data_IF_820341909285
#
_entry.id   IF_820341909285
#
_cell.length_a   1.000
_cell.length_b   1.000
_cell.length_c   1.000
_cell.angle_alpha   90.00
_cell.angle_beta   90.00
_cell.angle_gamma   90.00
#
_symmetry.space_group_name_H-M   'P 1'
#
loop_
_entity.id
_entity.type
_entity.pdbx_description
1 polymer ?
#
# COMPACT_ATOMS: atom_id res chain seq x y z
N UNK A 1 -0.32 -13.97 2.89
CA UNK A 1 -1.27 -13.01 2.81
C UNK A 1 -1.62 -12.11 3.81
N UNK A 2 -1.70 -11.46 4.32
CA UNK A 2 -1.94 -9.91 4.85
C UNK A 2 -3.54 -9.95 5.06
N UNK A 3 -3.53 -10.00 6.92
CA UNK A 3 -5.02 -10.15 7.47
C UNK A 3 -5.63 -8.31 7.77
N UNK A 4 -6.12 -7.70 7.69
CA UNK A 4 -6.25 -5.98 8.31
C UNK A 4 -5.38 -5.31 7.95
N UNK A 5 -6.58 -4.29 8.07
CA UNK A 5 -6.22 -2.92 8.00
C UNK A 5 -4.33 -2.44 7.93
N UNK A 6 -4.05 -2.64 9.53
CA UNK A 6 -3.28 -2.45 9.79
C UNK A 6 -2.08 -3.00 9.65
N UNK A 7 -1.66 -4.69 9.38
CA UNK A 7 -0.88 -5.29 8.81
C UNK A 7 -0.16 -5.30 7.26
N UNK A 8 -1.57 -5.02 6.44
CA UNK A 8 -1.17 -4.40 4.98
C UNK A 8 -0.79 -3.13 5.00
N UNK A 9 -1.00 -2.13 5.75
CA UNK A 9 -0.51 -1.02 5.40
C UNK A 9 1.00 -1.17 6.25
N UNK A 10 1.33 -1.99 7.53
CA UNK A 10 2.93 -1.88 7.61
C UNK A 10 3.31 -2.81 6.44
N UNK A 11 3.04 -3.16 5.89
CA UNK A 11 3.46 -4.15 4.90
C UNK A 11 3.80 -2.91 3.39
N UNK A 12 3.07 -2.19 3.41
CA UNK A 12 2.73 -1.53 2.22
C UNK A 12 4.10 0.18 2.70
N UNK A 13 3.57 0.53 3.99
CA UNK A 13 4.76 1.06 4.22
C UNK A 13 6.17 0.95 4.62
N UNK A 14 6.94 -0.68 4.06
CA UNK A 14 7.85 -1.41 4.56
C UNK A 14 8.18 -0.95 2.67
N UNK A 15 7.47 -1.04 2.00
CA UNK A 15 7.63 -1.08 0.40
C UNK A 15 8.07 0.53 -0.19
N UNK A 16 7.29 1.26 0.62
CA UNK A 16 7.57 2.79 0.35
C UNK A 16 9.42 3.50 1.12
N UNK A 17 9.15 2.55 1.67
CA UNK A 17 10.92 2.97 2.33
C UNK A 17 12.08 2.32 1.51
N UNK A 18 11.92 1.30 0.81
CA UNK A 18 12.76 0.59 -0.08
C UNK A 18 12.74 1.60 -1.59
N UNK A 19 11.89 2.00 -1.74
CA UNK A 19 11.82 2.89 -2.99
C UNK A 19 12.23 4.35 -2.52
N UNK A 20 12.84 4.75 -1.42
CA UNK A 20 13.32 6.05 -0.94
C UNK A 20 14.89 6.35 -1.44
N UNK A 21 14.87 7.54 -2.08
CA UNK A 21 16.34 7.76 -3.24
C UNK A 21 16.69 8.15 -1.60
N UNK A 22 18.73 7.79 -2.12
CA UNK A 22 19.40 8.07 -1.51
C UNK A 22 19.60 9.74 -0.92
N UNK A 23 19.20 10.46 -1.41
CA UNK A 23 19.09 11.90 -1.52
C UNK A 23 18.12 12.80 -0.36
N UNK A 24 17.08 11.23 -0.06
CA UNK A 24 15.87 12.08 0.82
C UNK A 24 16.56 12.48 2.34
N UNK A 25 15.68 13.46 2.98
CA UNK A 25 16.17 14.02 4.07
C UNK A 25 16.42 12.66 5.76
N UNK A 26 17.63 13.05 6.36
CA UNK A 26 17.87 12.12 7.06
C UNK A 26 16.47 11.66 8.07
N UNK A 27 15.51 12.47 8.62
CA UNK A 27 14.85 12.31 9.32
C UNK A 27 13.45 11.35 8.70
N UNK A 28 13.70 11.42 7.12
CA UNK A 28 12.60 10.18 6.17
C UNK A 28 13.50 9.15 6.42
N UNK A 29 15.21 8.91 6.71
CA UNK A 29 15.96 7.64 6.11
C UNK A 29 15.36 6.65 7.79
N UNK A 30 15.30 5.19 7.39
CA UNK A 30 14.87 4.67 8.00
C UNK A 30 15.97 4.05 9.07
N UNK A 31 14.90 4.47 10.58
CA UNK A 31 15.68 4.15 11.68
C UNK A 31 16.77 2.94 11.87
N UNK A 32 17.80 2.84 12.93
CA UNK A 32 18.20 1.65 12.77
C UNK A 32 17.50 -0.16 13.33
N UNK A 33 16.43 0.28 13.97
CA UNK A 33 15.22 -0.72 14.01
C UNK A 33 14.95 -2.14 12.87
N UNK A 34 14.54 -0.28 11.78
CA UNK A 34 14.04 -1.18 10.19
C UNK A 34 15.56 -1.25 9.46
N UNK A 35 16.58 -0.46 9.82
CA UNK A 35 17.66 -1.64 8.98
C UNK A 35 17.94 -3.14 8.76
N UNK A 36 17.59 -3.69 10.21
CA UNK A 36 17.56 -5.52 10.53
C UNK A 36 16.35 -5.98 9.54
N UNK A 37 15.26 -5.30 9.38
CA UNK A 37 14.17 -5.56 8.92
C UNK A 37 14.57 -5.23 7.11
N UNK A 38 15.02 -4.71 6.55
CA UNK A 38 15.28 -3.80 5.60
C UNK A 38 16.69 -4.57 4.67
N UNK A 39 16.85 -5.35 5.64
CA UNK A 39 18.40 -5.87 5.47
C UNK A 39 18.17 -7.21 5.25
N UNK A 40 16.84 -8.18 5.99
CA UNK A 40 16.42 -8.80 6.20
C UNK A 40 15.41 -9.30 4.38
N UNK A 41 15.07 -8.07 3.74
CA UNK A 41 14.33 -8.27 2.70
C UNK A 41 15.72 -7.88 1.52
N UNK A 42 16.93 -7.42 1.85
CA UNK A 42 17.91 -6.95 0.89
C UNK A 42 18.02 -8.48 0.48
N UNK A 43 18.27 -9.55 1.97
CA UNK A 43 19.59 -10.30 1.62
C UNK A 43 19.23 -11.63 1.58
N UNK A 44 17.51 -11.60 1.49
CA UNK A 44 17.27 -13.33 1.42
C UNK A 44 15.56 -13.30 0.58
N UNK A 45 15.91 -13.95 -0.36
CA UNK A 45 14.77 -15.21 -1.94
C UNK A 45 13.52 -15.18 -1.02
N UNK A 46 13.18 -14.09 -0.11
CA UNK A 46 11.68 -14.51 0.10
C UNK A 46 10.60 -13.38 0.37
N UNK A 47 10.95 -12.02 -0.04
CA UNK A 47 10.13 -11.04 -0.24
C UNK A 47 8.85 -11.51 -1.16
N UNK A 48 7.35 -11.91 -0.71
CA UNK A 48 6.28 -11.58 -0.90
C UNK A 48 5.68 -10.60 -1.17
N UNK A 49 5.87 -10.04 -2.34
CA UNK A 49 5.65 -9.15 -3.23
C UNK A 49 4.34 -9.50 -2.68
N UNK A 50 3.25 -8.20 -2.31
CA UNK A 50 2.26 -7.86 -2.46
C UNK A 50 1.93 -7.37 -3.76
N UNK A 51 0.62 -8.29 -4.54
CA UNK A 51 0.24 -8.14 -5.69
C UNK A 51 -1.09 -7.56 -5.64
N UNK A 52 -2.16 -8.03 -5.16
CA UNK A 52 -3.50 -7.29 -4.95
C UNK A 52 -3.90 -7.23 -3.46
N UNK A 53 -4.63 -6.35 -3.40
CA UNK A 53 -5.31 -5.90 -2.06
C UNK A 53 -6.86 -5.57 -2.36
N UNK A 54 -7.63 -6.32 -1.12
CA UNK A 54 -9.21 -6.01 -1.29
C UNK A 54 -9.24 -5.26 -0.23
N UNK A 55 -10.17 -4.40 0.01
CA UNK A 55 -10.60 -3.66 0.66
C UNK A 55 -12.18 -3.37 0.90
N UNK A 56 -12.71 -3.72 1.90
CA UNK A 56 -14.22 -3.40 1.91
C UNK A 56 -15.15 -1.83 2.45
N UNK A 57 -14.48 -1.18 1.36
CA UNK A 57 -14.72 -0.26 1.58
C UNK A 57 -16.01 0.92 2.13
N UNK A 58 -16.84 -0.23 1.58
CA UNK A 58 -18.88 0.09 1.90
C UNK A 58 -18.70 -0.67 3.03
N UNK A 59 -17.91 -1.45 3.96
CA UNK A 59 -18.41 -1.46 5.47
C UNK A 59 -18.25 -0.57 6.18
N UNK A 60 -17.16 -0.30 6.22
CA UNK A 60 -16.03 0.56 6.93
C UNK A 60 -16.87 2.05 7.18
N UNK A 61 -17.15 2.62 8.09
CA UNK A 61 -17.81 3.85 8.55
C UNK A 61 -16.72 4.69 8.56
N UNK A 62 -15.34 4.20 8.57
CA UNK A 62 -14.42 6.18 8.68
C UNK A 62 -13.68 5.72 7.04
N UNK A 63 -13.60 6.59 6.48
CA UNK A 63 -12.60 6.75 5.69
C UNK A 63 -11.30 6.70 5.81
N UNK A 64 -10.48 7.32 6.74
CA UNK A 64 -9.28 7.26 7.16
C UNK A 64 -8.89 6.24 7.39
N UNK A 65 -9.81 5.39 7.92
CA UNK A 65 -9.22 3.60 7.47
C UNK A 65 -8.52 3.15 6.63
N UNK A 66 -8.86 3.66 5.07
CA UNK A 66 -8.43 3.48 4.30
C UNK A 66 -8.36 3.99 2.83
N UNK A 67 -8.20 5.60 3.02
CA UNK A 67 -7.79 6.93 2.41
C UNK A 67 -5.94 6.73 1.93
N UNK A 68 -5.52 5.66 2.83
CA UNK A 68 -3.90 5.61 2.36
C UNK A 68 -4.01 4.95 0.95
N UNK A 69 -4.35 3.84 1.30
CA UNK A 69 -4.18 2.58 0.71
C UNK A 69 -3.19 3.04 -0.93
N UNK A 70 -4.32 3.75 -1.97
CA UNK A 70 -4.35 4.21 -2.96
C UNK A 70 -2.37 5.24 -3.08
N UNK A 71 -2.38 5.77 -2.23
CA UNK A 71 -0.92 6.73 -2.22
C UNK A 71 0.18 5.28 -1.86
N UNK A 72 -0.24 4.82 -0.69
CA UNK A 72 0.70 3.36 0.27
C UNK A 72 0.86 2.95 -1.45
N UNK A 73 -0.09 2.13 -2.40
CA UNK A 73 0.25 1.55 -3.85
C UNK A 73 0.64 1.98 -4.91
N UNK A 74 0.63 3.20 -4.79
CA UNK A 74 1.87 4.27 -5.38
C UNK A 74 3.15 4.07 -5.28
N UNK A 75 3.63 2.94 -5.22
CA UNK A 75 4.88 3.10 -4.78
C UNK A 75 5.93 2.48 -5.89
N UNK A 76 7.21 3.42 -6.09
CA UNK A 76 7.88 3.48 -7.03
C UNK A 76 8.20 2.28 -7.62
N UNK A 77 7.87 1.17 -8.15
CA UNK A 77 8.44 0.00 -9.35
C UNK A 77 9.43 0.31 -9.77
N UNK A 78 10.58 -0.13 -9.56
CA UNK A 78 12.00 -0.77 -10.32
C UNK A 78 11.07 -1.51 -11.58
N UNK A 79 11.46 -0.59 -12.96
CA UNK A 79 10.91 -0.98 -14.21
C UNK A 79 10.20 -2.38 -14.79
N UNK A 80 10.69 -3.51 -13.83
CA UNK A 80 10.86 -4.74 -14.01
C UNK A 80 9.11 -5.54 -13.43
N UNK A 81 8.78 -4.85 -12.40
CA UNK A 81 7.71 -5.23 -11.47
C UNK A 81 5.97 -4.92 -12.11
N UNK A 82 5.31 -5.96 -11.50
CA UNK A 82 3.79 -4.89 -12.12
C UNK A 82 3.21 -3.95 -11.35
N UNK A 83 2.66 -3.26 -10.75
CA UNK A 83 1.88 -2.37 -9.76
C UNK A 83 1.30 -3.11 -8.76
N UNK A 84 1.07 -2.45 -7.54
CA UNK A 84 -0.11 -3.24 -7.22
C UNK A 84 -1.76 -2.97 -7.56
N UNK A 85 -2.11 -3.85 -7.64
CA UNK A 85 -3.71 -3.86 -8.28
C UNK A 85 -5.08 -3.83 -6.44
N UNK A 86 -5.44 -2.49 -6.33
CA UNK A 86 -6.55 -2.01 -5.34
C UNK A 86 -7.89 -2.36 -5.53
N UNK A 87 -8.56 -3.26 -5.30
CA UNK A 87 -9.81 -3.74 -5.50
C UNK A 87 -10.90 -3.25 -3.89
N UNK A 88 -11.87 -2.36 -4.11
CA UNK A 88 -12.94 -2.45 -3.71
C UNK A 88 -13.83 -3.38 -3.80
N UNK A 89 -14.26 -4.08 -2.47
CA UNK A 89 -15.30 -5.22 -2.31
C UNK A 89 -16.48 -4.78 -2.16
N UNK A 90 -17.99 -5.11 -2.98
CA UNK A 90 -19.34 -5.01 -2.65
C UNK A 90 -19.38 -5.03 -0.70
N UNK A 91 -20.76 -4.17 -0.53
CA UNK A 91 -21.38 -4.26 0.90
C UNK A 91 -21.50 -5.61 1.03
N UNK A 92 -21.24 -5.99 2.46
CA UNK A 92 -21.01 -7.43 3.02
C UNK A 92 -19.88 -8.13 2.91
N UNK A 93 -19.50 -8.16 2.18
CA UNK A 93 -18.14 -8.70 1.99
C UNK A 93 -17.36 -9.00 3.37
N UNK A 94 -16.78 -7.67 4.47
CA UNK A 94 -16.69 -7.61 5.67
C UNK A 94 -16.88 -8.83 6.53
N UNK A 95 -18.50 -9.32 6.39
CA UNK A 95 -19.14 -10.06 7.51
C UNK A 95 -18.71 -11.04 6.42
N UNK A 96 -18.53 -11.81 5.06
CA UNK A 96 -18.41 -13.06 4.33
C UNK A 96 -16.68 -13.17 4.93
N UNK A 97 -16.17 -12.51 4.67
CA UNK A 97 -14.48 -12.39 4.90
C UNK A 97 -14.12 -12.66 6.91
N UNK A 98 -14.63 -12.03 7.17
CA UNK A 98 -14.76 -12.01 8.66
C UNK A 98 -15.21 -13.81 8.91
N UNK A 99 -16.14 -14.14 8.74
CA UNK A 99 -16.52 -15.73 9.09
C UNK A 99 -15.88 -16.24 8.42
N UNK A 100 -15.26 -16.41 6.86
CA UNK A 100 -14.60 -17.45 6.35
C UNK A 100 -13.41 -17.27 7.22
N UNK A 101 -12.51 -16.37 7.64
CA UNK A 101 -11.16 -16.37 8.39
C UNK A 101 -11.28 -16.67 9.73
N UNK A 102 -12.32 -16.54 10.74
CA UNK A 102 -12.62 -17.05 11.69
C UNK A 102 -11.79 -15.75 12.56
N UNK A 103 -12.12 -14.74 12.15
CA UNK A 103 -12.27 -13.55 12.90
C UNK A 103 -13.10 -12.64 13.04
N UNK A 104 -12.89 -11.81 14.39
CA UNK A 104 -14.22 -10.86 14.44
C UNK A 104 -14.54 -9.66 13.40
N UNK A 105 -13.43 -9.35 12.68
CA UNK A 105 -13.63 -8.11 11.94
C UNK A 105 -12.53 -8.44 11.01
N UNK A 106 -12.48 -8.01 9.58
CA UNK A 106 -11.86 -8.39 8.44
C UNK A 106 -11.93 -7.06 7.50
N UNK A 107 -11.64 -6.16 7.56
CA UNK A 107 -11.97 -5.15 6.50
C UNK A 107 -10.91 -4.85 5.33
N UNK A 108 -9.71 -5.83 5.35
CA UNK A 108 -9.00 -5.94 4.02
C UNK A 108 -8.10 -6.83 4.14
N UNK A 109 -7.46 -7.08 2.79
CA UNK A 109 -6.63 -8.34 3.26
C UNK A 109 -6.33 -8.35 1.66
N UNK A 110 -4.66 -8.72 1.71
CA UNK A 110 -3.35 -8.17 0.49
C UNK A 110 -2.63 -9.83 0.27
N UNK A 111 -2.84 -10.31 -0.73
CA UNK A 111 -2.58 -11.27 -1.65
C UNK A 111 -1.13 -10.92 -2.35
N UNK A 112 -0.36 -11.92 -1.64
CA UNK A 112 1.27 -11.87 -2.01
C UNK A 112 1.33 -12.85 -3.04
N UNK A 113 2.52 -12.47 -3.68
CA UNK A 113 2.61 -13.20 -4.86
C UNK A 113 2.88 -14.90 -5.09
N UNK A 114 3.21 -15.73 -3.66
CA UNK A 114 3.58 -16.71 -3.16
C UNK A 114 2.48 -17.39 -2.77
N UNK A 115 1.36 -16.86 -2.57
CA UNK A 115 -0.17 -16.91 -1.34
C UNK A 115 -0.18 -18.59 -2.56
N UNK A 116 -0.76 -19.45 -1.23
CA UNK A 116 -0.72 -20.79 -2.30
C UNK A 116 -2.55 -20.67 -3.01
N UNK A 117 -3.00 -21.54 -4.03
CA UNK A 117 -3.73 -20.97 -4.83
C UNK A 117 -4.39 -19.46 -5.29
N UNK A 118 -3.29 -19.01 -5.01
CA UNK A 118 -4.02 -17.64 -5.64
C UNK A 118 -3.17 -16.90 -6.90
N UNK A 119 -2.71 -17.78 -7.44
CA UNK A 119 -1.91 -17.08 -8.71
C UNK A 119 -3.35 -17.21 -10.08
N UNK A 120 -4.13 -17.59 -9.90
CA UNK A 120 -5.28 -17.65 -11.12
C UNK A 120 -5.86 -16.03 -10.45
N UNK A 121 -6.10 -16.23 -9.23
CA UNK A 121 -6.94 -14.53 -9.08
C UNK A 121 -6.10 -13.56 -8.96
N UNK A 122 -4.66 -13.67 -8.81
CA UNK A 122 -3.97 -12.77 -9.26
C UNK A 122 -4.07 -12.33 -10.84
N UNK A 123 -3.93 -13.00 -11.49
CA UNK A 123 -3.90 -13.52 -13.28
C UNK A 123 -5.05 -12.89 -13.46
N UNK A 124 -6.54 -13.24 -12.82
CA UNK A 124 -7.90 -12.48 -13.75
C UNK A 124 -7.61 -11.09 -13.02
N UNK A 125 -7.40 -10.85 -11.87
CA UNK A 125 -7.54 -9.19 -11.41
C UNK A 125 -6.11 -8.18 -11.83
N UNK A 126 -5.00 -8.86 -12.51
CA UNK A 126 -4.08 -8.38 -13.16
C UNK A 126 -4.86 -7.71 -14.71
N UNK A 127 -5.39 -9.22 -15.42
CA UNK A 127 -6.22 -8.59 -16.44
C UNK A 127 -7.12 -7.66 -16.80
N UNK A 128 -7.78 -7.48 -15.22
CA UNK A 128 -9.23 -6.80 -15.50
C UNK A 128 -9.53 -5.28 -14.90
N UNK A 129 -8.05 -4.94 -13.78
CA UNK A 129 -8.20 -3.77 -13.16
C UNK A 129 -7.05 -3.23 -13.21
N UNK A 130 -6.62 -2.28 -13.54
CA UNK A 130 -5.35 -1.42 -14.25
C UNK A 130 -4.56 -1.28 -12.78
N UNK A 131 -2.83 -0.92 -12.84
CA UNK A 131 -2.48 -0.54 -11.00
C UNK A 131 -2.97 1.13 -10.70
N UNK A 132 -2.99 1.07 -9.72
CA UNK A 132 -3.37 2.24 -8.96
C UNK A 132 -2.11 3.33 -9.64
N UNK A 133 -2.69 4.74 -9.85
CA UNK A 133 -2.42 5.75 -10.84
C UNK A 133 -2.75 6.71 -10.11
N UNK A 134 -1.55 7.43 -9.57
CA UNK A 134 -1.75 8.95 -9.00
C UNK A 134 -1.38 10.07 -9.97
N UNK A 135 -2.02 10.77 -10.56
CA UNK A 135 -1.33 11.42 -11.82
C UNK A 135 -0.68 12.96 -11.11
N UNK A 136 -1.23 13.50 -9.91
CA UNK A 136 -0.19 14.40 -9.20
C UNK A 136 0.75 14.27 -8.24
N UNK A 137 1.27 12.44 -8.48
CA UNK A 137 2.11 11.71 -8.05
C UNK A 137 3.53 11.43 -8.96
N UNK A 138 2.96 11.36 -9.99
CA UNK A 138 3.94 10.55 -11.31
C UNK A 138 4.56 11.96 -11.86
N UNK A 139 4.28 13.18 -11.97
CA UNK A 139 4.81 14.23 -12.47
C UNK A 139 4.96 15.05 -11.44
N UNK A 140 5.69 15.02 -10.87
CA UNK A 140 6.88 16.59 -9.82
C UNK A 140 7.51 17.04 -10.82
N UNK A 141 6.47 18.33 -11.42
CA UNK A 141 7.03 18.88 -12.66
C UNK A 141 7.32 20.29 -11.73
N UNK A 142 8.66 20.34 -11.74
CA UNK A 142 9.36 21.12 -10.73
C UNK A 142 8.96 21.32 -9.63
N UNK A 143 9.97 21.47 -8.74
CA UNK A 143 9.60 21.85 -6.65
C UNK A 143 9.78 23.25 -6.99
N UNK A 144 8.49 24.53 -7.22
CA UNK A 144 8.88 25.88 -7.02
C UNK A 144 9.06 25.93 -5.34
N UNK A 145 9.98 27.00 -5.13
CA UNK A 145 10.03 27.11 -3.71
C UNK A 145 8.40 27.97 -3.46
N UNK A 146 7.67 27.37 -2.53
CA UNK A 146 6.82 27.94 -2.45
C UNK A 146 6.91 28.85 -1.59
N UNK A 147 6.09 30.60 -2.44
CA UNK A 147 6.25 32.07 -0.92
C UNK A 147 5.02 31.94 -0.34
N UNK A 148 5.15 30.96 0.57
CA UNK A 148 4.12 30.79 1.87
C UNK A 148 4.30 32.15 2.52
N UNK A 149 3.46 33.33 1.86
CA UNK A 149 3.92 34.24 2.94
C UNK A 149 2.49 33.67 3.77
N UNK A 150 2.99 33.77 5.31
CA UNK A 150 2.11 34.10 6.28
C UNK A 150 1.04 34.96 6.07
N UNK A 151 -0.37 34.61 6.00
CA UNK A 151 -1.49 35.71 6.02
C UNK A 151 -1.39 35.81 7.28
N UNK A 152 -1.65 37.24 7.73
CA UNK A 152 -1.70 38.21 8.99
C UNK A 152 -3.04 37.46 9.96
N UNK A 153 -2.85 37.28 11.08
CA UNK A 153 -4.19 36.72 11.87
C UNK A 153 -4.98 37.57 11.63
N UNK A 154 -5.77 37.76 11.54
CA UNK A 154 -7.35 38.77 11.63
C UNK A 154 -7.45 38.97 13.36
N UNK A 155 -6.82 40.11 13.89
CA UNK A 155 -7.09 40.38 15.20
C UNK A 155 -9.00 40.55 14.85
#
# INVERSE_FOLDING_TARGET
MTLGINETTKRLEMYSKLGMPSSAPPYLKIQEKDEKYTSLLKNNKLVDTLKVIFVCCEDIHSSILYSHFPILCETPNNNSQPGIRLVALPKGSEQQLSKAAGLKRLAAIGIMENTPHSEEIINYIFKKIPPVYIPWLANPTSFQATSIIQTPYKQ
#
